data_IF_033586169168
#
_entry.id   IF_033586169168
#
_cell.length_a   1.000
_cell.length_b   1.000
_cell.length_c   1.000
_cell.angle_alpha   90.00
_cell.angle_beta   90.00
_cell.angle_gamma   90.00
#
_symmetry.space_group_name_H-M   'P 1'
#
loop_
_entity.id
_entity.type
_entity.pdbx_description
1 polymer ?
#
# COMPACT_ATOMS: atom_id res chain seq x y z
N UNK A 1 5.52 15.24 -6.76
CA UNK A 1 6.65 14.41 -6.10
C UNK A 1 5.90 12.99 -6.29
N UNK A 2 6.47 11.66 -6.70
CA UNK A 2 6.21 10.41 -7.07
C UNK A 2 5.32 10.43 -5.29
N UNK A 3 4.04 9.85 -5.16
CA UNK A 3 3.61 9.31 -3.99
C UNK A 3 4.67 8.03 -3.27
N UNK A 4 5.37 7.74 -2.16
CA UNK A 4 5.86 6.52 -1.79
C UNK A 4 4.70 5.43 -1.27
N UNK A 5 4.70 4.59 -0.97
CA UNK A 5 3.68 3.16 -0.60
C UNK A 5 4.73 2.25 0.12
N UNK A 6 5.64 2.74 1.05
CA UNK A 6 6.83 1.79 1.92
C UNK A 6 6.11 1.64 3.12
N UNK A 7 5.34 2.46 3.66
CA UNK A 7 4.63 2.16 5.12
C UNK A 7 3.28 2.68 5.17
N UNK A 8 2.56 1.44 5.55
CA UNK A 8 1.00 1.84 5.83
C UNK A 8 0.49 1.55 6.77
N UNK A 9 0.32 2.61 8.08
CA UNK A 9 0.02 2.47 9.43
C UNK A 9 -1.61 2.12 9.71
N UNK A 10 -1.95 1.11 10.06
CA UNK A 10 -3.57 1.71 10.75
C UNK A 10 -3.59 2.01 12.69
N UNK A 11 -4.15 2.97 12.23
CA UNK A 11 -4.46 3.71 13.66
C UNK A 11 -6.00 3.74 13.71
N UNK A 12 -6.35 3.30 15.00
CA UNK A 12 -7.86 2.80 15.34
C UNK A 12 -8.55 3.82 15.20
N UNK A 13 -9.58 4.42 14.58
CA UNK A 13 -10.51 5.35 14.76
C UNK A 13 -11.01 5.93 15.51
N UNK A 14 -11.84 4.92 16.53
CA UNK A 14 -12.04 4.98 17.80
C UNK A 14 -11.25 5.95 18.94
N UNK A 15 -10.49 6.50 19.05
CA UNK A 15 -9.47 6.13 19.97
C UNK A 15 -8.83 7.69 19.53
N UNK A 16 -8.79 9.14 20.28
CA UNK A 16 -8.84 10.35 20.21
C UNK A 16 -7.22 10.38 20.32
N UNK A 17 -6.62 9.72 21.26
CA UNK A 17 -5.19 10.01 21.75
C UNK A 17 -4.46 8.80 20.34
N UNK A 18 -4.74 8.10 19.88
CA UNK A 18 -4.17 7.49 18.82
C UNK A 18 -4.15 8.39 17.25
N UNK A 19 -4.85 8.99 17.28
CA UNK A 19 -5.44 10.13 16.03
C UNK A 19 -4.64 11.28 16.31
N UNK A 20 -4.32 11.71 17.40
CA UNK A 20 -3.33 12.91 18.20
C UNK A 20 -2.15 12.52 18.05
N UNK A 21 -1.71 11.24 18.11
CA UNK A 21 -0.62 10.57 18.03
C UNK A 21 -0.51 10.70 16.45
N UNK A 22 -0.95 10.35 15.82
CA UNK A 22 -0.67 9.76 13.99
C UNK A 22 0.02 11.34 13.87
N UNK A 23 0.14 12.36 14.44
CA UNK A 23 0.08 13.69 13.59
C UNK A 23 1.75 13.65 13.55
N UNK A 24 2.49 13.12 14.63
CA UNK A 24 3.90 12.92 14.56
C UNK A 24 4.42 11.56 13.66
N UNK A 25 3.61 10.63 13.12
CA UNK A 25 4.10 9.51 12.72
C UNK A 25 4.86 9.87 10.97
N UNK A 26 6.07 9.08 10.63
CA UNK A 26 6.78 9.45 9.53
C UNK A 26 6.66 8.38 8.46
N UNK A 27 4.95 7.70 8.62
CA UNK A 27 4.73 7.24 8.01
C UNK A 27 4.79 7.72 6.65
N UNK A 28 4.44 6.73 5.15
CA UNK A 28 4.09 7.21 3.78
C UNK A 28 2.20 7.86 3.99
N UNK A 29 1.82 6.64 4.47
CA UNK A 29 0.46 6.61 4.64
C UNK A 29 -0.01 6.62 6.21
N UNK A 30 -0.38 7.38 7.19
CA UNK A 30 -1.93 7.28 7.95
C UNK A 30 -3.02 6.72 7.70
N UNK A 31 -3.40 5.25 8.09
CA UNK A 31 -4.51 5.37 7.43
C UNK A 31 -5.66 4.71 8.82
N UNK A 32 -6.58 5.34 8.76
CA UNK A 32 -7.43 5.55 10.06
C UNK A 32 -8.61 4.60 10.13
N UNK A 33 -8.60 3.56 10.57
CA UNK A 33 -9.33 2.35 10.96
C UNK A 33 -10.63 2.34 11.27
N UNK A 34 -11.73 2.21 10.27
CA UNK A 34 -13.17 1.84 10.47
C UNK A 34 -13.61 0.52 10.79
N UNK A 35 -12.69 -0.09 10.21
CA UNK A 35 -12.86 -2.03 10.13
C UNK A 35 -12.63 -2.59 11.44
N UNK A 36 -11.56 -3.46 11.01
CA UNK A 36 -11.57 -4.49 12.53
C UNK A 36 -11.00 -4.03 13.72
N UNK A 37 -10.06 -2.94 13.76
CA UNK A 37 -9.52 -2.22 15.10
C UNK A 37 -10.82 -1.57 15.93
N UNK A 38 -12.06 -1.39 14.77
CA UNK A 38 -13.14 -0.75 15.79
C UNK A 38 -14.57 -1.61 15.97
N UNK A 39 -14.79 -2.18 17.28
CA UNK A 39 -16.16 -2.38 17.65
C UNK A 39 -17.30 -1.60 17.16
N UNK A 40 -18.54 -2.97 16.27
CA UNK A 40 -19.32 -2.40 15.68
C UNK A 40 -20.16 -1.43 16.41
N UNK A 41 -20.61 -1.08 17.58
CA UNK A 41 -20.99 -0.54 18.33
C UNK A 41 -19.91 1.08 18.49
N UNK A 42 -19.04 1.21 18.46
CA UNK A 42 -18.03 2.28 18.22
C UNK A 42 -17.88 2.64 16.64
N UNK A 43 -18.20 1.92 15.81
CA UNK A 43 -17.92 2.19 14.18
C UNK A 43 -18.64 3.70 14.09
N UNK A 44 -19.87 4.25 14.51
CA UNK A 44 -20.34 5.44 14.52
C UNK A 44 -19.96 7.27 14.91
N UNK A 45 -18.69 6.57 16.46
CA UNK A 45 -18.18 7.16 16.86
C UNK A 45 -17.09 7.44 16.31
N UNK A 46 -16.39 6.23 15.49
CA UNK A 46 -15.14 6.28 14.89
C UNK A 46 -15.25 7.46 14.10
N UNK A 47 -16.23 7.12 13.35
CA UNK A 47 -16.30 8.03 11.57
C UNK A 47 -16.49 9.61 12.16
N UNK A 48 -16.89 10.01 13.25
CA UNK A 48 -16.92 11.49 14.12
C UNK A 48 -15.61 11.94 14.41
N UNK A 49 -14.73 10.95 14.96
CA UNK A 49 -13.57 11.41 15.68
C UNK A 49 -12.63 11.47 14.22
N UNK A 50 -12.54 10.31 13.08
CA UNK A 50 -12.15 10.68 12.04
C UNK A 50 -12.08 11.85 11.20
N UNK A 51 -13.84 12.43 11.21
CA UNK A 51 -14.19 13.41 10.42
C UNK A 51 -13.52 14.97 11.00
N UNK A 52 -13.62 14.45 12.65
CA UNK A 52 -12.52 15.82 12.94
C UNK A 52 -11.14 16.05 13.15
N UNK A 53 -10.64 14.98 12.97
CA UNK A 53 -8.81 14.52 12.73
C UNK A 53 -8.65 15.18 11.41
N UNK A 54 -9.88 15.11 10.44
CA UNK A 54 -9.36 15.15 8.88
C UNK A 54 -9.13 16.63 8.60
N UNK A 55 -9.77 17.24 9.76
CA UNK A 55 -9.80 19.09 9.37
C UNK A 55 -9.02 19.64 10.11
N UNK A 56 -7.75 18.93 10.83
CA UNK A 56 -6.50 19.26 10.91
C UNK A 56 -5.43 18.53 9.82
N UNK A 57 -5.86 18.04 8.84
CA UNK A 57 -4.67 17.81 7.61
C UNK A 57 -3.11 18.40 7.81
N UNK A 58 -3.17 19.96 7.93
CA UNK A 58 -2.08 20.45 7.73
C UNK A 58 -1.33 20.07 8.68
N UNK A 59 -1.81 19.28 10.21
CA UNK A 59 -0.92 18.88 11.31
C UNK A 59 -0.17 17.47 10.90
N UNK A 60 -0.59 16.49 9.82
CA UNK A 60 -0.08 15.15 9.33
C UNK A 60 1.08 15.73 8.42
N UNK A 61 2.07 15.01 8.09
CA UNK A 61 3.10 14.71 7.37
C UNK A 61 2.75 14.07 5.97
N UNK A 62 2.01 12.95 7.18
CA UNK A 62 1.81 11.46 6.30
C UNK A 62 0.52 11.51 5.56
N UNK A 63 0.50 11.15 3.78
CA UNK A 63 -1.17 10.79 3.31
C UNK A 63 -1.78 10.05 4.59
N UNK A 64 -3.30 11.02 4.20
CA UNK A 64 -4.10 10.38 5.08
C UNK A 64 -5.31 9.91 4.60
N UNK A 65 -5.13 8.41 4.50
CA UNK A 65 -6.46 7.39 4.26
C UNK A 65 -7.25 6.81 5.23
N UNK A 66 -8.41 6.39 5.06
CA UNK A 66 -9.28 5.82 5.99
C UNK A 66 -9.56 4.60 5.61
N UNK A 67 -9.55 3.54 6.36
CA UNK A 67 -9.65 2.30 5.81
C UNK A 67 -11.44 2.05 6.47
N UNK A 68 -12.29 2.01 5.00
CA UNK A 68 -13.63 1.79 5.64
C UNK A 68 -13.94 0.13 6.16
N UNK A 69 -15.14 0.18 6.23
CA UNK A 69 -15.79 -1.05 6.29
C UNK A 69 -16.13 -2.02 5.18
N UNK A 70 -15.98 -3.32 5.05
CA UNK A 70 -16.00 -3.78 3.83
C UNK A 70 -16.96 -4.05 2.76
N UNK A 71 -17.38 -3.55 1.62
CA UNK A 71 -18.42 -4.01 0.51
C UNK A 71 -19.61 -4.77 1.38
N UNK A 72 -19.34 -6.00 1.50
CA UNK A 72 -20.45 -6.99 2.33
C UNK A 72 -20.97 -6.29 3.27
N UNK A 73 -20.27 -5.50 4.41
CA UNK A 73 -20.82 -5.38 5.40
C UNK A 73 -22.16 -4.10 5.15
N UNK A 74 -22.52 -3.96 4.06
CA UNK A 74 -23.63 -2.53 3.94
C UNK A 74 -22.88 -1.16 4.46
N UNK A 75 -21.71 -1.52 5.15
CA UNK A 75 -21.49 0.08 5.84
C UNK A 75 -20.72 1.46 5.10
N UNK A 76 -20.48 0.95 3.76
CA UNK A 76 -19.49 1.84 3.39
C UNK A 76 -20.11 2.77 2.85
N UNK A 77 -21.69 3.19 2.59
CA UNK A 77 -22.53 4.68 2.61
C UNK A 77 -22.01 5.73 3.74
N UNK A 78 -22.52 5.28 5.19
CA UNK A 78 -22.35 5.65 6.63
C UNK A 78 -20.63 5.97 6.56
N UNK A 79 -20.01 4.89 6.07
CA UNK A 79 -18.26 5.47 6.65
C UNK A 79 -18.46 6.48 5.49
N UNK A 80 -18.16 6.27 3.84
CA UNK A 80 -18.04 7.57 3.09
C UNK A 80 -18.45 8.64 3.28
N UNK A 81 -20.18 8.79 3.63
CA UNK A 81 -20.77 10.01 4.18
C UNK A 81 -20.24 10.59 5.19
N UNK A 82 -19.06 10.33 6.12
CA UNK A 82 -18.63 11.28 7.25
C UNK A 82 -17.19 11.52 6.94
N UNK A 83 -16.55 10.34 6.23
CA UNK A 83 -14.75 10.60 6.06
C UNK A 83 -14.63 11.34 4.69
N UNK A 84 -15.68 11.03 3.71
CA UNK A 84 -14.99 11.98 2.18
C UNK A 84 -15.37 13.60 2.53
N UNK A 85 -14.43 14.52 2.60
CA UNK A 85 -14.70 15.54 2.77
C UNK A 85 -12.76 16.04 2.49
N UNK A 86 -12.79 17.34 2.32
CA UNK A 86 -11.19 18.03 2.72
C UNK A 86 -10.74 17.85 3.55
N UNK A 87 -9.50 17.22 2.99
CA UNK A 87 -8.12 16.85 4.46
C UNK A 87 -8.02 15.13 4.33
N UNK A 88 -8.66 14.43 3.40
CA UNK A 88 -8.28 13.11 2.96
C UNK A 88 -8.11 12.99 1.62
N UNK A 89 -6.53 12.20 1.47
CA UNK A 89 -6.18 11.98 0.19
C UNK A 89 -6.88 10.64 -0.60
N UNK A 90 -7.21 9.59 0.20
CA UNK A 90 -7.54 7.95 -0.13
C UNK A 90 -8.10 7.24 1.00
N UNK A 91 -8.96 6.31 0.30
CA UNK A 91 -9.59 5.31 0.99
C UNK A 91 -8.67 3.63 0.82
N UNK A 92 -8.70 2.85 2.33
CA UNK A 92 -8.15 1.69 2.00
C UNK A 92 -9.57 0.99 1.88
N UNK A 93 -10.21 -0.11 0.89
CA UNK A 93 -10.75 -0.72 0.72
C UNK A 93 -11.24 -2.53 1.23
N UNK A 94 -11.13 -2.74 2.54
CA UNK A 94 -10.87 -4.54 2.73
C UNK A 94 -11.64 -5.49 1.83
N UNK A 95 -11.17 -6.51 1.99
CA UNK A 95 -12.12 -7.69 1.32
C UNK A 95 -12.78 -7.41 0.22
N UNK A 96 -11.50 -6.94 -1.13
CA UNK A 96 -12.24 -6.37 -2.52
C UNK A 96 -12.09 -7.34 -3.06
N UNK A 97 -13.11 -8.31 -3.37
CA UNK A 97 -13.26 -9.67 -4.59
C UNK A 97 -13.06 -9.56 -6.04
N UNK A 98 -13.83 -8.44 -6.43
CA UNK A 98 -13.96 -8.54 -7.45
C UNK A 98 -14.16 -6.49 -8.03
N UNK A 99 -14.55 -6.09 -9.09
CA UNK A 99 -14.71 -5.07 -9.80
C UNK A 99 -15.75 -4.49 -9.99
N UNK A 100 -17.42 -5.12 -9.43
CA UNK A 100 -18.47 -4.65 -9.44
C UNK A 100 -18.20 -4.06 -7.48
N UNK A 101 -17.76 -4.85 -6.72
CA UNK A 101 -17.21 -3.63 -5.37
C UNK A 101 -16.63 -2.71 -5.66
N UNK A 102 -15.72 -2.77 -6.56
CA UNK A 102 -14.91 -0.85 -6.84
C UNK A 102 -15.62 0.04 -7.69
N UNK A 103 -16.58 -0.54 -8.27
CA UNK A 103 -17.66 0.13 -8.96
C UNK A 103 -19.05 0.91 -8.22
N UNK A 104 -18.77 -0.10 -7.30
CA UNK A 104 -20.62 0.70 -6.44
C UNK A 104 -19.57 1.59 -5.78
N UNK A 105 -18.46 1.56 -4.93
CA UNK A 105 -18.08 2.50 -4.31
C UNK A 105 -17.52 3.64 -4.95
N UNK A 106 -16.86 3.47 -5.98
CA UNK A 106 -16.66 4.32 -6.99
C UNK A 106 -17.72 5.61 -7.18
N UNK A 107 -19.21 5.19 -7.55
CA UNK A 107 -20.08 5.78 -8.04
C UNK A 107 -20.34 6.21 -6.60
N UNK A 108 -20.46 6.29 -5.24
CA UNK A 108 -20.58 6.75 -3.91
C UNK A 108 -19.52 7.79 -3.96
N UNK A 109 -18.35 7.59 -4.04
CA UNK A 109 -16.85 8.98 -4.16
C UNK A 109 -17.66 9.60 -5.30
N UNK A 110 -17.80 8.95 -6.14
CA UNK A 110 -17.78 10.70 -7.22
C UNK A 110 -19.20 11.35 -6.53
N UNK A 111 -20.05 10.95 -6.43
CA UNK A 111 -21.29 11.81 -5.81
C UNK A 111 -21.35 12.26 -5.06
N UNK A 112 -20.54 12.03 -4.06
CA UNK A 112 -19.71 13.24 -2.85
C UNK A 112 -18.36 13.89 -2.91
N UNK A 113 -17.67 13.37 -4.39
CA UNK A 113 -16.52 14.49 -4.58
C UNK A 113 -17.25 15.92 -5.05
N UNK A 114 -18.36 15.53 -6.31
CA UNK A 114 -18.96 16.18 -6.72
C UNK A 114 -19.68 17.31 -6.10
N UNK A 115 -20.48 17.10 -5.20
CA UNK A 115 -21.42 17.41 -3.98
C UNK A 115 -20.61 18.17 -3.49
N UNK A 116 -19.34 17.94 -2.56
CA UNK A 116 -18.77 19.02 -1.86
C UNK A 116 -17.45 19.45 -2.61
N UNK A 117 -17.11 19.45 -4.29
CA UNK A 117 -16.22 19.51 -4.63
C UNK A 117 -14.99 19.27 -4.09
N UNK A 118 -14.68 18.12 -3.97
CA UNK A 118 -13.27 17.30 -3.53
C UNK A 118 -12.96 17.05 -5.11
N UNK A 119 -11.26 17.21 -5.07
CA UNK A 119 -10.74 16.59 -6.17
C UNK A 119 -10.98 14.99 -6.05
N UNK A 120 -10.43 14.10 -6.74
CA UNK A 120 -10.51 12.63 -6.76
C UNK A 120 -9.40 12.18 -5.75
N UNK A 121 -10.50 11.20 -5.13
CA UNK A 121 -9.88 10.60 -4.05
C UNK A 121 -9.13 9.13 -4.25
N UNK A 122 -8.04 8.80 -3.78
CA UNK A 122 -7.68 7.65 -4.44
C UNK A 122 -7.98 6.24 -3.83
N UNK A 123 -7.88 4.90 -4.10
CA UNK A 123 -8.74 3.81 -3.60
C UNK A 123 -7.39 2.79 -3.65
N UNK A 124 -7.34 2.64 -3.04
CA UNK A 124 -6.84 1.08 -2.50
C UNK A 124 -7.42 -0.03 -2.07
N UNK A 125 -7.47 -0.98 -3.04
CA UNK A 125 -8.23 -2.30 -2.66
C UNK A 125 -7.32 -3.33 -1.37
N UNK A 126 -7.97 -3.94 -0.44
CA UNK A 126 -7.41 -4.79 0.11
C UNK A 126 -7.13 -6.14 -0.68
N UNK A 127 -6.73 -7.37 -0.80
CA UNK A 127 -6.83 -8.33 -1.66
C UNK A 127 -6.90 -9.23 -0.01
N UNK A 128 -7.82 -10.02 0.57
CA UNK A 128 -7.98 -10.69 1.63
C UNK A 128 -8.75 -11.96 1.66
N UNK A 129 -9.03 -12.57 0.18
CA UNK A 129 -9.64 -13.56 0.02
C UNK A 129 -9.40 -14.57 -1.40
N UNK A 130 -9.44 -15.90 -1.35
CA UNK A 130 -9.26 -16.31 -2.71
C UNK A 130 -9.88 -15.60 -3.92
N UNK A 131 -11.23 -15.45 -3.29
CA UNK A 131 -11.72 -14.48 -4.69
C UNK A 131 -10.97 -13.78 -5.76
N UNK A 132 -10.81 -12.75 -4.48
CA UNK A 132 -9.96 -11.42 -4.34
C UNK A 132 -8.61 -11.41 -4.98
N UNK A 133 -7.64 -12.63 -4.78
CA UNK A 133 -6.63 -13.33 -5.42
C UNK A 133 -6.57 -13.50 -6.57
N UNK A 134 -7.48 -14.37 -7.18
CA UNK A 134 -8.34 -14.19 -8.61
C UNK A 134 -8.20 -13.58 -9.63
N UNK A 135 -8.44 -12.15 -8.64
CA UNK A 135 -9.60 -10.85 -9.94
C UNK A 135 -8.16 -10.27 -9.51
N UNK A 136 -7.08 -10.37 -8.75
CA UNK A 136 -6.06 -9.20 -8.36
C UNK A 136 -5.95 -8.41 -9.91
N UNK A 137 -5.22 -8.64 -10.53
CA UNK A 137 -5.36 -7.98 -11.95
C UNK A 137 -6.64 -7.10 -12.44
N UNK A 138 -7.77 -7.94 -12.45
CA UNK A 138 -8.37 -6.75 -12.78
C UNK A 138 -9.23 -5.80 -11.64
N UNK A 139 -8.95 -5.67 -10.09
CA UNK A 139 -9.27 -5.11 -9.39
C UNK A 139 -8.49 -3.85 -9.28
N UNK A 140 -6.51 -4.13 -9.77
CA UNK A 140 -5.83 -3.24 -10.04
C UNK A 140 -6.13 -2.36 -11.00
N UNK A 141 -6.23 -3.18 -11.57
CA UNK A 141 -7.03 -2.67 -13.54
C UNK A 141 -8.16 -0.88 -13.73
N UNK A 142 -9.09 -1.14 -12.65
CA UNK A 142 -9.99 -0.90 -12.26
C UNK A 142 -10.46 0.76 -13.06
N UNK A 143 -9.60 1.42 -12.46
CA UNK A 143 -9.60 2.93 -13.09
C UNK A 143 -8.33 3.32 -12.35
N UNK A 144 -7.96 4.83 -12.91
CA UNK A 144 -6.90 5.61 -12.61
C UNK A 144 -6.75 6.52 -11.41
N UNK A 145 -7.98 5.69 -10.61
CA UNK A 145 -7.94 5.83 -8.79
C UNK A 145 -7.18 4.99 -8.07
N UNK A 146 -6.72 3.86 -8.48
CA UNK A 146 -6.22 2.83 -7.96
C UNK A 146 -4.91 2.99 -7.87
N UNK A 147 -4.47 3.47 -6.74
CA UNK A 147 -2.46 3.65 -6.94
C UNK A 147 -1.95 2.53 -6.37
N UNK A 148 -2.68 1.64 -5.88
CA UNK A 148 -1.74 0.85 -4.76
C UNK A 148 -2.86 -0.05 -4.14
N UNK A 149 -1.85 -1.74 -3.79
CA UNK A 149 -3.10 -2.74 -3.48
C UNK A 149 -2.34 -3.20 -2.34
N UNK A 150 -3.23 -3.70 -1.29
CA UNK A 150 -2.71 -4.38 -0.06
C UNK A 150 -3.33 -5.76 -0.16
N UNK A 151 -2.15 -6.18 0.36
CA UNK A 151 -2.35 -7.70 0.63
C UNK A 151 -2.87 -7.88 2.35
N UNK A 152 -3.71 -8.65 2.32
CA UNK A 152 -4.07 -8.46 3.82
C UNK A 152 -4.43 -10.50 4.09
N UNK A 153 -3.16 -11.03 5.04
CA UNK A 153 -2.93 -12.33 5.10
C UNK A 153 -3.72 -13.26 5.81
N UNK A 154 -4.35 -12.07 6.74
CA UNK A 154 -4.89 -13.19 8.56
C UNK A 154 -6.38 -13.52 7.50
N UNK A 155 -6.97 -12.23 6.47
CA UNK A 155 -8.32 -12.96 5.93
C UNK A 155 -8.27 -13.73 4.91
N UNK A 156 -7.16 -13.70 4.70
CA UNK A 156 -6.97 -14.50 3.20
C UNK A 156 -6.68 -15.79 3.97
N UNK A 157 -5.95 -16.33 5.35
CA UNK A 157 -5.76 -17.34 5.58
C UNK A 157 -7.14 -18.16 6.19
N UNK A 158 -7.95 -17.17 7.00
CA UNK A 158 -9.45 -17.55 7.14
C UNK A 158 -10.26 -18.24 6.36
N UNK A 159 -10.59 -17.14 5.38
CA UNK A 159 -11.36 -17.58 3.83
C UNK A 159 -10.58 -19.26 3.21
N UNK A 160 -9.26 -19.37 3.70
CA UNK A 160 -9.08 -20.41 2.72
C UNK A 160 -9.35 -22.12 3.93
N UNK A 161 -9.37 -20.99 5.14
CA UNK A 161 -9.66 -22.16 6.51
C UNK A 161 -8.15 -22.91 6.98
N UNK A 162 -7.27 -21.96 6.69
CA UNK A 162 -5.80 -22.41 7.15
C UNK A 162 -5.43 -21.71 8.44
N UNK A 163 -4.39 -22.15 8.94
CA UNK A 163 -4.15 -21.43 10.65
C UNK A 163 -3.17 -20.47 9.66
N UNK A 164 -2.87 -19.39 10.21
CA UNK A 164 -1.46 -19.28 10.10
C UNK A 164 -0.39 -19.07 10.91
N UNK A 165 0.54 -19.18 10.25
CA UNK A 165 2.20 -19.68 10.70
C UNK A 165 2.85 -18.48 10.73
N UNK A 166 4.43 -18.25 11.42
CA UNK A 166 5.51 -17.24 10.63
C UNK A 166 5.65 -17.20 9.59
N UNK A 167 6.04 -18.12 8.62
CA UNK A 167 6.22 -18.29 7.43
C UNK A 167 4.94 -18.39 6.50
N UNK A 168 3.86 -18.32 7.05
CA UNK A 168 2.34 -17.89 5.95
C UNK A 168 3.04 -18.84 4.68
N UNK A 169 3.04 -20.13 4.91
CA UNK A 169 3.15 -21.05 3.75
C UNK A 169 1.85 -21.21 3.16
N UNK A 170 0.54 -21.44 3.18
CA UNK A 170 -0.22 -21.76 2.41
C UNK A 170 -0.45 -20.10 1.83
N UNK A 171 -0.07 -18.64 2.09
CA UNK A 171 -0.28 -17.58 1.74
C UNK A 171 0.46 -17.55 0.41
N UNK A 172 1.52 -18.33 0.01
CA UNK A 172 3.06 -18.24 -0.64
C UNK A 172 2.59 -17.67 -1.77
N UNK A 173 1.53 -18.33 -2.51
CA UNK A 173 1.28 -18.15 -4.07
C UNK A 173 0.69 -16.97 -4.26
N UNK A 174 -0.59 -16.49 -2.77
CA UNK A 174 -1.57 -15.44 -3.20
C UNK A 174 -0.46 -14.18 -3.00
N UNK A 175 0.80 -14.28 -2.31
CA UNK A 175 2.15 -13.55 -1.51
C UNK A 175 2.63 -13.07 -2.66
N UNK A 176 2.71 -14.12 -3.73
CA UNK A 176 3.97 -13.94 -4.83
C UNK A 176 3.07 -13.25 -6.11
N UNK A 177 1.78 -13.93 -6.31
CA UNK A 177 0.96 -13.78 -7.65
C UNK A 177 0.22 -11.85 -7.27
N UNK A 178 0.06 -11.02 -6.12
CA UNK A 178 -0.34 -9.93 -6.26
C UNK A 178 0.68 -8.94 -6.42
N UNK A 179 1.68 -8.78 -6.29
CA UNK A 179 2.80 -7.95 -6.53
C UNK A 179 3.16 -8.16 -8.37
N UNK A 180 3.03 -9.30 -9.05
CA UNK A 180 3.10 -9.48 -10.43
C UNK A 180 1.48 -8.50 -11.09
N UNK A 181 0.77 -9.01 -10.77
CA UNK A 181 -0.61 -8.33 -11.03
C UNK A 181 -0.61 -6.83 -10.82
N UNK A 182 -0.26 -6.63 -9.93
CA UNK A 182 -0.44 -4.86 -9.57
C UNK A 182 0.81 -4.20 -10.44
N UNK A 183 1.78 -4.86 -10.69
CA UNK A 183 2.79 -4.45 -11.43
C UNK A 183 2.40 -4.41 -12.94
N UNK A 184 1.59 -5.24 -13.58
CA UNK A 184 1.23 -5.31 -14.79
C UNK A 184 -0.01 -4.35 -14.38
N UNK A 185 -0.60 -3.83 -13.73
CA UNK A 185 -1.24 -2.98 -13.90
C UNK A 185 -1.31 -1.42 -13.25
N UNK A 186 -0.06 -1.50 -13.54
CA UNK A 186 1.33 -0.21 -13.10
C UNK A 186 0.93 0.57 -11.38
N UNK A 187 0.17 -0.05 -10.70
CA UNK A 187 0.17 0.11 -9.22
C UNK A 187 1.05 -0.29 -8.34
N UNK A 188 1.21 0.36 -7.48
CA UNK A 188 2.17 -0.63 -6.11
C UNK A 188 1.85 -1.33 -5.39
N UNK A 189 2.34 -2.72 -4.60
CA UNK A 189 1.76 -3.38 -3.99
C UNK A 189 2.48 -3.59 -2.61
N UNK A 190 1.37 -3.41 -1.75
CA UNK A 190 1.69 -3.01 -0.13
C UNK A 190 1.59 -4.35 0.18
N UNK A 191 3.00 -4.71 1.08
CA UNK A 191 2.69 -6.31 1.41
C UNK A 191 1.68 -6.43 3.05
N UNK A 192 1.90 -7.46 3.49
CA UNK A 192 0.64 -7.62 4.68
C UNK A 192 1.47 -7.49 6.12
N UNK A 193 0.62 -7.23 6.97
CA UNK A 193 1.31 -6.90 8.51
C UNK A 193 2.41 -7.92 8.91
N UNK A 194 3.22 -7.89 10.20
CA UNK A 194 3.84 -8.51 10.75
C UNK A 194 2.97 -8.77 11.64
N UNK A 195 2.37 -9.99 12.86
CA UNK A 195 1.96 -9.66 14.01
C UNK A 195 2.84 -9.78 15.48
N UNK A 196 3.79 -10.34 15.15
CA UNK A 196 4.92 -10.43 16.17
C UNK A 196 5.67 -8.89 16.66
N UNK A 197 5.00 -7.98 17.26
CA UNK A 197 5.87 -6.98 17.80
C UNK A 197 6.60 -7.48 18.24
N UNK A 198 7.15 -8.32 18.99
CA UNK A 198 8.55 -8.81 19.79
C UNK A 198 9.81 -9.52 18.66
N UNK A 199 9.74 -9.74 17.94
CA UNK A 199 10.31 -10.64 16.91
C UNK A 199 10.55 -9.56 15.61
N UNK A 200 11.25 -8.78 16.30
CA UNK A 200 12.06 -7.44 15.13
C UNK A 200 13.09 -8.30 14.17
N UNK A 201 14.00 -9.47 14.28
CA UNK A 201 14.56 -9.91 13.27
C UNK A 201 14.02 -10.49 12.41
N UNK A 202 12.73 -11.39 12.58
CA UNK A 202 11.41 -12.17 11.91
C UNK A 202 10.99 -11.10 10.80
N UNK A 203 10.48 -9.93 11.68
CA UNK A 203 9.95 -9.03 10.98
C UNK A 203 10.70 -8.24 9.90
N UNK A 204 12.39 -7.97 10.27
CA UNK A 204 13.06 -7.48 9.00
C UNK A 204 13.01 -8.56 7.96
N UNK A 205 13.13 -9.64 8.42
CA UNK A 205 13.41 -11.15 7.53
C UNK A 205 11.89 -11.11 6.31
N UNK A 206 11.41 -10.93 6.58
CA UNK A 206 10.12 -10.96 6.50
C UNK A 206 9.70 -9.39 5.26
N UNK A 207 10.11 -8.21 5.64
CA UNK A 207 10.32 -7.06 4.99
C UNK A 207 11.02 -7.45 3.63
N UNK A 208 12.12 -8.08 3.84
CA UNK A 208 13.07 -8.78 2.93
C UNK A 208 12.74 -9.55 1.49
N UNK A 209 11.73 -10.51 2.12
CA UNK A 209 11.06 -11.51 1.13
C UNK A 209 9.95 -10.98 0.20
N UNK A 210 9.40 -9.42 1.16
CA UNK A 210 8.16 -8.59 0.45
C UNK A 210 8.52 -8.30 -1.19
N UNK A 211 9.76 -7.25 -0.14
CA UNK A 211 10.59 -6.38 -1.15
C UNK A 211 11.30 -7.27 -2.36
N UNK A 212 11.69 -8.50 -2.08
CA UNK A 212 12.13 -9.58 -3.39
C UNK A 212 10.89 -10.17 -3.72
N UNK A 213 9.91 -9.98 -3.73
CA UNK A 213 8.67 -10.35 -4.80
C UNK A 213 7.82 -8.91 -5.29
N UNK A 214 8.65 -7.84 -5.10
CA UNK A 214 8.10 -7.03 -5.61
C UNK A 214 7.25 -6.00 -5.13
N UNK A 215 7.04 -6.24 -3.74
CA UNK A 215 6.31 -5.51 -3.01
C UNK A 215 7.05 -3.84 -3.01
N UNK A 216 6.06 -2.87 -2.98
CA UNK A 216 7.04 -1.39 -2.74
C UNK A 216 6.94 -0.84 -1.05
N UNK A 217 5.96 -1.81 -0.51
CA UNK A 217 6.30 -1.28 1.24
C UNK A 217 5.61 -2.27 1.69
N UNK A 218 4.87 -1.97 2.97
CA UNK A 218 4.76 -3.09 3.52
C UNK A 218 3.30 -2.41 5.02
N UNK A 219 2.20 -2.89 5.18
CA UNK A 219 1.21 -2.82 6.22
C UNK A 219 2.23 -2.84 7.21
N UNK A 220 1.48 -2.10 8.37
CA UNK A 220 2.39 -2.06 9.64
C UNK A 220 1.21 -1.84 10.65
N UNK A 221 1.72 -2.22 12.14
CA UNK A 221 0.59 -1.73 13.13
C UNK A 221 1.65 -1.11 14.36
N UNK A 222 2.44 -0.64 14.08
CA UNK A 222 3.13 -0.21 15.41
C UNK A 222 4.67 0.98 14.80
N UNK A 223 4.22 2.03 15.53
CA UNK A 223 5.12 3.22 14.91
C UNK A 223 6.53 2.91 14.71
N UNK A 224 6.97 1.68 15.50
CA UNK A 224 8.49 1.35 15.39
C UNK A 224 9.07 0.40 14.60
N UNK A 225 8.08 -0.04 13.67
CA UNK A 225 7.80 -0.80 11.90
C UNK A 225 8.77 0.34 11.22
N UNK A 226 8.38 1.67 11.32
CA UNK A 226 8.21 2.53 10.44
C UNK A 226 10.10 2.85 9.75
N UNK A 227 10.70 2.57 10.78
CA UNK A 227 11.85 3.42 10.50
C UNK A 227 12.53 1.66 9.71
N UNK A 228 12.43 0.80 9.82
CA UNK A 228 12.76 -0.74 9.43
C UNK A 228 12.38 -0.61 7.82
N UNK A 229 11.10 -0.49 7.90
CA UNK A 229 10.46 -0.27 6.66
C UNK A 229 10.98 0.63 5.68
N UNK A 230 11.17 1.50 5.98
CA UNK A 230 12.11 2.49 5.17
C UNK A 230 13.12 2.76 4.81
N UNK A 231 13.57 1.76 5.49
CA UNK A 231 14.96 1.62 5.31
C UNK A 231 15.11 0.01 4.22
N UNK A 232 14.44 -0.35 4.69
CA UNK A 232 14.58 -1.53 3.84
C UNK A 232 14.05 -1.58 2.44
N UNK A 233 12.66 -0.83 2.36
CA UNK A 233 12.39 -0.64 1.18
C UNK A 233 12.52 0.86 0.07
N UNK A 234 13.56 1.61 0.67
CA UNK A 234 14.28 2.63 -0.10
C UNK A 234 15.49 1.80 -0.33
N UNK A 235 15.68 2.44 -1.81
CA UNK A 235 17.12 1.90 -2.19
C UNK A 235 18.29 2.17 -1.53
N UNK A 236 19.53 1.05 -1.14
CA UNK A 236 20.65 1.91 -0.61
C UNK A 236 21.94 2.72 -1.57
N UNK A 237 22.79 2.29 -0.54
CA UNK A 237 23.73 3.62 -1.21
C UNK A 237 24.47 2.54 -2.30
N UNK A 238 24.62 1.48 -2.19
CA UNK A 238 25.39 0.43 -3.20
C UNK A 238 24.50 0.29 -4.44
N UNK A 239 23.10 0.08 -3.74
CA UNK A 239 22.06 -0.06 -5.22
C UNK A 239 22.08 1.29 -5.69
N UNK A 240 22.01 2.20 -5.35
CA UNK A 240 22.45 3.62 -5.85
C UNK A 240 23.67 3.68 -7.21
N UNK A 241 24.57 3.65 -6.40
CA UNK A 241 25.90 3.48 -6.99
C UNK A 241 25.88 2.73 -8.13
N UNK A 242 25.80 1.55 -7.64
CA UNK A 242 25.35 0.56 -9.26
C UNK A 242 24.41 0.64 -10.58
N UNK A 243 23.23 1.92 -9.83
CA UNK A 243 22.05 2.32 -10.67
C UNK A 243 22.88 3.19 -11.73
N UNK A 244 23.88 4.02 -10.82
CA UNK A 244 24.47 5.28 -11.70
C UNK A 244 25.60 4.74 -12.88
N UNK A 245 26.12 3.83 -12.49
CA UNK A 245 27.01 3.46 -13.09
C UNK A 245 26.70 2.61 -13.99
N UNK A 246 25.02 2.03 -13.69
CA UNK A 246 25.03 1.08 -15.17
C UNK A 246 24.33 2.13 -16.11
N UNK A 247 23.69 3.07 -15.59
CA UNK A 247 22.98 4.31 -16.63
C UNK A 247 23.82 4.99 -17.10
N UNK A 248 25.27 5.21 -16.82
CA UNK A 248 26.50 6.05 -16.96
C UNK A 248 26.89 5.11 -18.43
N UNK A 249 27.33 3.74 -17.87
CA UNK A 249 28.11 2.84 -19.02
C UNK A 249 27.62 2.41 -20.15
N UNK A 250 25.75 2.01 -20.13
CA UNK A 250 24.59 1.95 -20.53
C UNK A 250 24.97 3.00 -22.06
N UNK A 251 24.38 3.71 -21.84
CA UNK A 251 24.45 5.10 -22.35
C UNK A 251 25.45 5.25 -23.00
N UNK A 252 26.71 5.06 -22.97
CA UNK A 252 28.03 4.99 -23.49
C UNK A 252 28.13 4.22 -24.52
N UNK A 253 27.91 2.76 -24.16
CA UNK A 253 27.60 1.91 -25.26
C UNK A 253 26.59 2.20 -26.50
N UNK A 254 25.51 2.75 -26.04
CA UNK A 254 24.62 2.82 -27.45
C UNK A 254 24.66 3.64 -28.44
N UNK A 255 25.83 4.98 -27.43
CA UNK A 255 26.33 5.92 -28.28
C UNK A 255 27.45 5.49 -29.02
N UNK A 256 27.90 4.36 -29.18
CA UNK A 256 28.77 3.49 -30.34
C UNK A 256 28.17 1.62 -30.81
N UNK A 257 26.87 2.09 -31.03
CA UNK A 257 26.08 1.17 -31.33
C UNK A 257 26.00 -0.51 -31.34
N UNK A 258 26.25 -0.60 -29.74
CA UNK A 258 26.02 -1.36 -29.30
C UNK A 258 24.76 -1.52 -28.21
N UNK A 259 24.00 -2.47 -28.03
CA UNK A 259 23.09 -2.83 -27.24
C UNK A 259 23.21 -3.55 -25.98
N UNK A 260 24.45 -4.37 -25.71
CA UNK A 260 24.95 -4.65 -24.39
C UNK A 260 26.64 -4.26 -24.24
N UNK A 261 26.52 -4.51 -22.70
CA UNK A 261 27.92 -3.94 -22.11
C UNK A 261 28.19 -4.29 -20.64
N UNK A 262 29.54 -4.35 -20.02
CA UNK A 262 29.77 -5.08 -18.90
C UNK A 262 30.00 -4.10 -17.68
N UNK A 263 29.12 -4.33 -16.90
CA UNK A 263 29.62 -3.19 -15.46
C UNK A 263 30.17 -4.63 -14.50
N UNK A 264 31.27 -3.70 -13.89
CA UNK A 264 31.63 -5.18 -12.91
C UNK A 264 31.55 -6.27 -12.58
N UNK A 265 31.95 -6.90 -14.05
CA UNK A 265 31.76 -8.47 -14.51
C UNK A 265 30.43 -8.86 -15.17
N UNK A 266 29.74 -8.36 -15.01
CA UNK A 266 28.17 -8.11 -15.42
C UNK A 266 27.74 -7.84 -16.39
N UNK A 267 27.35 -8.42 -17.27
CA UNK A 267 26.41 -8.18 -18.21
C UNK A 267 25.23 -7.51 -18.46
N UNK A 268 25.04 -6.25 -18.70
CA UNK A 268 23.98 -5.50 -18.71
C UNK A 268 23.68 -5.21 -20.82
N UNK A 269 22.40 -4.80 -20.40
CA UNK A 269 21.53 -4.86 -21.47
C UNK A 269 20.46 -3.36 -21.11
N UNK A 270 19.41 -3.21 -22.05
CA UNK A 270 18.40 -2.06 -21.84
C UNK A 270 17.57 -2.05 -20.75
N UNK A 271 17.34 -3.92 -20.24
CA UNK A 271 16.52 -4.44 -19.07
C UNK A 271 16.83 -3.76 -18.12
N UNK A 272 18.51 -3.87 -17.95
CA UNK A 272 19.15 -3.29 -16.47
C UNK A 272 19.52 -2.04 -16.60
N UNK A 273 19.17 -1.08 -17.84
CA UNK A 273 18.97 0.17 -17.88
C UNK A 273 18.30 0.61 -17.14
N UNK A 274 17.63 0.00 -17.98
CA UNK A 274 15.83 0.80 -17.15
C UNK A 274 14.90 0.69 -15.70
N UNK A 275 15.95 -0.86 -15.73
CA UNK A 275 15.65 -1.07 -14.12
C UNK A 275 16.38 -0.42 -13.02
N UNK A 276 18.10 0.31 -13.18
CA UNK A 276 18.63 1.48 -13.13
C UNK A 276 17.93 2.98 -12.93
N UNK A 277 17.27 3.09 -13.98
CA UNK A 277 16.60 4.51 -14.32
C UNK A 277 15.39 4.46 -13.54
N UNK A 278 13.94 3.77 -12.91
CA UNK A 278 12.96 3.89 -12.12
C UNK A 278 14.02 3.33 -10.91
N UNK A 279 15.05 2.93 -10.57
CA UNK A 279 15.39 3.23 -9.18
C UNK A 279 15.94 4.33 -8.68
N UNK A 280 16.83 4.83 -9.47
CA UNK A 280 17.13 6.79 -9.09
C UNK A 280 15.68 7.43 -9.28
N UNK A 281 15.09 7.11 -9.75
CA UNK A 281 13.78 7.82 -9.48
C UNK A 281 12.84 7.75 -8.59
N UNK A 282 13.62 7.24 -7.90
CA UNK A 282 12.71 6.79 -6.30
C UNK A 282 13.77 7.54 -5.26
N UNK A 283 14.41 7.86 -5.86
CA UNK A 283 15.24 8.49 -5.12
C UNK A 283 15.74 10.17 -5.14
N UNK A 284 15.06 10.59 -6.10
CA UNK A 284 15.00 12.19 -6.47
C UNK A 284 14.36 12.57 -5.30
#
# INVERSE_FOLDING_TARGET
MTQLFRSLIFVPGNNPRFLEKAKKLQADIVCFDLEDSVPDNEKANARKLIKSALKSRKSYESSIFVRTNSPASGKIPFDLKEVVQKGIDGIVIPKVNNTKDMKIIEKILSGLENTRKLKPIQMIPSIESAEGVVNTFSITSFGKRVHAVVFGVFDLLNDLGIEYTKESKGAKYSRAKIPVDAHAAGVAAIDAIWQDLKDSKGFEKDCKIGKNLGYSGKSIIHPDQISVVHKLFHPNKSEILWAKKVCKTYLKSTKKGKGATTVDGKMIDEVHFKHAKALLELVK
#
